data_IF_356558010213
#
_entry.id   IF_356558010213
#
_cell.length_a   1.000
_cell.length_b   1.000
_cell.length_c   1.000
_cell.angle_alpha   90.00
_cell.angle_beta   90.00
_cell.angle_gamma   90.00
#
_symmetry.space_group_name_H-M   'P 1'
#
loop_
_entity.id
_entity.type
_entity.pdbx_description
1 polymer ?
#
# COMPACT_ATOMS: atom_id res chain seq x y z
N UNK A 1 -28.85 -18.45 -40.38
CA UNK A 1 -27.92 -17.33 -39.25
C UNK A 1 -27.12 -17.51 -38.05
N UNK A 2 -26.53 -19.26 -37.64
CA UNK A 2 -25.61 -19.05 -36.72
C UNK A 2 -24.10 -19.41 -37.37
N UNK A 3 -23.87 -19.39 -38.58
CA UNK A 3 -22.35 -19.08 -39.32
C UNK A 3 -22.58 -17.79 -38.59
N UNK A 4 -22.78 -16.58 -39.39
CA UNK A 4 -22.20 -15.50 -38.87
C UNK A 4 -21.72 -15.46 -37.60
N UNK A 5 -22.32 -15.95 -36.67
CA UNK A 5 -22.44 -15.63 -35.51
C UNK A 5 -21.12 -16.74 -34.92
N UNK A 6 -21.09 -17.50 -35.33
CA UNK A 6 -19.97 -18.39 -35.00
C UNK A 6 -18.18 -18.25 -35.38
N UNK A 7 -18.62 -17.35 -36.81
CA UNK A 7 -17.77 -16.61 -37.30
C UNK A 7 -16.98 -15.18 -36.92
N UNK A 8 -18.08 -14.55 -35.72
CA UNK A 8 -17.48 -13.50 -35.36
C UNK A 8 -17.24 -13.57 -33.69
N UNK A 9 -17.32 -15.00 -33.46
CA UNK A 9 -16.40 -15.34 -32.24
C UNK A 9 -15.20 -15.71 -32.02
N UNK A 10 -15.31 -16.90 -33.31
CA UNK A 10 -13.79 -17.77 -33.67
C UNK A 10 -12.67 -16.56 -34.20
N UNK A 11 -13.13 -15.60 -35.43
CA UNK A 11 -12.14 -14.81 -35.76
C UNK A 11 -11.49 -14.08 -34.70
N UNK A 12 -11.75 -13.51 -33.84
CA UNK A 12 -11.24 -12.66 -32.65
C UNK A 12 -10.51 -13.26 -31.92
N UNK A 13 -11.01 -14.39 -31.62
CA UNK A 13 -9.80 -15.64 -30.72
C UNK A 13 -8.68 -16.05 -31.55
N UNK A 14 -9.26 -16.04 -32.98
CA UNK A 14 -8.08 -16.93 -33.79
C UNK A 14 -7.04 -15.85 -34.01
N UNK A 15 -7.47 -14.68 -33.76
CA UNK A 15 -6.50 -13.46 -34.32
C UNK A 15 -5.53 -13.16 -33.34
N UNK A 16 -6.37 -12.93 -31.98
CA UNK A 16 -5.83 -13.19 -30.71
C UNK A 16 -4.49 -13.99 -30.18
N UNK A 17 -4.55 -15.84 -30.69
CA UNK A 17 -4.10 -16.32 -31.12
C UNK A 17 -3.17 -16.26 -31.80
N UNK A 18 -3.05 -15.48 -33.00
CA UNK A 18 -2.14 -15.39 -33.84
C UNK A 18 -1.06 -14.18 -33.70
N UNK A 19 -1.77 -13.11 -32.72
CA UNK A 19 -0.99 -11.91 -32.45
C UNK A 19 0.19 -12.52 -31.38
N UNK A 20 -0.24 -13.47 -30.54
CA UNK A 20 0.41 -14.39 -29.22
C UNK A 20 1.56 -15.00 -30.34
N UNK A 21 1.18 -15.95 -30.91
CA UNK A 21 1.57 -16.59 -31.91
C UNK A 21 3.52 -16.03 -32.26
N UNK A 22 2.52 -14.70 -33.02
CA UNK A 22 4.07 -13.69 -33.64
C UNK A 22 4.65 -13.15 -32.22
N UNK A 23 4.10 -12.65 -31.28
CA UNK A 23 5.09 -11.78 -30.41
C UNK A 23 5.49 -13.60 -29.86
N UNK A 24 5.70 -14.08 -29.34
CA UNK A 24 6.58 -15.65 -29.20
C UNK A 24 7.94 -15.56 -29.92
N UNK A 25 7.91 -15.13 -31.53
CA UNK A 25 8.68 -15.37 -32.06
C UNK A 25 10.18 -13.93 -31.48
N UNK A 26 9.57 -13.01 -30.57
CA UNK A 26 10.92 -11.93 -29.78
C UNK A 26 10.74 -12.06 -28.65
N UNK A 27 10.67 -13.30 -28.15
CA UNK A 27 10.98 -13.44 -26.76
C UNK A 27 12.28 -12.81 -26.53
N UNK A 28 12.06 -11.73 -25.26
CA UNK A 28 13.15 -11.48 -24.54
C UNK A 28 14.09 -12.68 -23.97
N UNK A 29 15.26 -13.06 -23.53
CA UNK A 29 15.71 -13.82 -22.95
C UNK A 29 14.93 -13.47 -21.18
N UNK A 30 13.83 -14.21 -20.62
CA UNK A 30 13.51 -13.81 -19.23
C UNK A 30 14.09 -15.16 -18.46
N UNK A 31 14.47 -14.60 -17.50
CA UNK A 31 14.61 -16.07 -16.45
C UNK A 31 13.55 -17.54 -16.59
N UNK A 32 14.27 -18.37 -16.02
CA UNK A 32 13.56 -19.64 -15.96
C UNK A 32 11.90 -19.49 -15.11
N UNK A 33 10.85 -19.79 -15.18
CA UNK A 33 9.35 -19.54 -14.78
C UNK A 33 8.67 -20.64 -14.94
N UNK A 34 7.31 -20.75 -14.01
CA UNK A 34 6.49 -21.64 -14.56
C UNK A 34 5.99 -21.34 -16.18
N UNK A 35 5.23 -22.50 -16.44
CA UNK A 35 4.68 -21.95 -18.40
C UNK A 35 2.83 -21.55 -17.29
N UNK A 36 3.04 -20.62 -18.12
CA UNK A 36 1.65 -19.83 -17.72
C UNK A 36 0.24 -20.13 -18.58
N UNK A 37 -0.76 -20.19 -18.74
CA UNK A 37 -2.29 -20.02 -19.26
C UNK A 37 -2.02 -19.27 -20.41
N UNK A 38 -2.64 -19.08 -21.45
CA UNK A 38 -2.09 -18.47 -22.33
C UNK A 38 -3.77 -17.37 -21.86
N UNK A 39 -3.29 -15.69 -22.22
CA UNK A 39 -4.10 -14.82 -21.61
C UNK A 39 -4.01 -14.16 -19.90
N UNK A 40 -4.04 -15.71 -19.16
CA UNK A 40 -4.27 -15.51 -17.82
C UNK A 40 -2.96 -15.44 -17.30
N UNK A 41 -2.02 -16.13 -17.85
CA UNK A 41 -0.53 -16.97 -17.61
C UNK A 41 -1.01 -17.18 -16.42
N UNK A 42 -0.18 -16.86 -15.17
CA UNK A 42 0.11 -17.53 -13.46
C UNK A 42 -0.97 -17.25 -13.16
N UNK A 43 -1.75 -15.96 -12.85
CA UNK A 43 -2.44 -15.83 -12.04
C UNK A 43 -3.54 -16.93 -11.54
N UNK A 44 -4.02 -18.04 -12.24
CA UNK A 44 -4.43 -19.25 -11.39
C UNK A 44 -3.93 -19.88 -10.70
N UNK A 45 -2.47 -19.86 -10.51
CA UNK A 45 -1.46 -20.62 -9.98
C UNK A 45 -0.78 -20.12 -8.85
N UNK A 46 -1.36 -18.78 -8.56
CA UNK A 46 -1.05 -17.72 -7.19
C UNK A 46 -2.28 -17.69 -6.52
N UNK A 47 -2.26 -18.03 -5.20
CA UNK A 47 -3.41 -17.26 -4.15
C UNK A 47 -2.58 -16.78 -3.11
N UNK A 48 -3.32 -15.72 -3.16
CA UNK A 48 -2.97 -14.40 -2.36
C UNK A 48 -2.73 -14.45 -0.88
N UNK A 49 -3.64 -15.49 -0.37
CA UNK A 49 -3.85 -15.81 1.24
C UNK A 49 -2.13 -16.50 1.95
N UNK A 50 -1.21 -17.08 0.54
CA UNK A 50 -0.13 -17.83 1.07
C UNK A 50 0.47 -17.66 -0.10
N UNK A 51 0.63 -15.91 -0.97
CA UNK A 51 1.16 -16.05 -1.95
C UNK A 51 2.91 -15.95 -1.61
N UNK A 52 3.82 -15.86 -0.22
CA UNK A 52 4.76 -15.47 -0.15
C UNK A 52 5.32 -16.98 -0.07
N UNK A 53 4.77 -18.07 0.48
CA UNK A 53 5.27 -19.46 0.66
C UNK A 53 5.28 -20.13 -0.93
N UNK A 54 4.36 -19.80 -1.60
CA UNK A 54 4.13 -19.93 -3.18
C UNK A 54 5.67 -19.51 -3.89
N UNK A 55 5.77 -18.83 -3.57
CA UNK A 55 7.19 -17.34 -4.27
C UNK A 55 8.36 -18.53 -4.01
N UNK A 56 8.26 -18.82 -2.61
CA UNK A 56 9.65 -18.98 -2.12
C UNK A 56 9.56 -20.59 -2.39
N UNK A 57 8.70 -21.43 -2.35
CA UNK A 57 8.27 -22.46 -3.02
C UNK A 57 8.92 -22.44 -4.58
N UNK A 58 8.56 -21.81 -5.36
CA UNK A 58 8.78 -21.43 -7.15
C UNK A 58 10.37 -20.90 -7.00
N UNK A 59 10.80 -20.22 -6.31
CA UNK A 59 12.94 -19.84 -6.12
C UNK A 59 13.34 -20.93 -5.75
N UNK A 60 13.11 -22.14 -5.31
CA UNK A 60 13.42 -23.44 -4.98
C UNK A 60 13.30 -24.45 -6.15
N UNK A 61 12.77 -24.53 -7.20
CA UNK A 61 12.64 -24.92 -8.16
C UNK A 61 13.57 -24.25 -9.34
N UNK A 62 12.65 -22.87 -9.48
CA UNK A 62 13.13 -21.84 -10.49
C UNK A 62 14.91 -21.17 -10.13
N UNK A 63 15.05 -21.37 -9.27
CA UNK A 63 16.19 -20.44 -8.74
C UNK A 63 15.85 -19.22 -8.03
N UNK A 64 16.83 -18.56 -7.79
CA UNK A 64 16.70 -16.91 -6.84
C UNK A 64 16.36 -15.94 -7.40
N UNK A 65 16.31 -15.83 -9.04
CA UNK A 65 15.49 -15.03 -9.74
C UNK A 65 14.63 -16.15 -10.92
N UNK A 66 13.46 -15.37 -11.14
CA UNK A 66 12.31 -15.96 -12.37
C UNK A 66 11.18 -15.27 -12.47
N UNK A 67 10.95 -15.57 -13.48
CA UNK A 67 9.45 -14.94 -14.42
C UNK A 67 8.48 -15.67 -14.18
N UNK A 68 7.26 -14.17 -14.06
CA UNK A 68 5.97 -14.97 -13.84
C UNK A 68 4.99 -13.72 -15.13
N UNK A 69 4.42 -14.65 -15.78
CA UNK A 69 3.35 -14.50 -16.36
C UNK A 69 1.94 -13.71 -15.80
N UNK A 70 1.83 -12.31 -15.60
CA UNK A 70 0.48 -12.47 -14.44
C UNK A 70 -0.53 -11.52 -15.27
N UNK A 71 -1.15 -12.39 -15.98
CA UNK A 71 -2.48 -11.93 -17.43
C UNK A 71 -1.17 -11.35 -18.32
N UNK A 72 -1.33 -10.35 -18.90
CA UNK A 72 -0.83 -9.23 -20.00
C UNK A 72 0.61 -9.17 -19.21
N UNK A 73 0.99 -8.81 -18.20
CA UNK A 73 2.11 -8.18 -17.54
C UNK A 73 3.01 -9.62 -17.29
N UNK A 74 4.29 -9.12 -17.75
CA UNK A 74 5.55 -9.70 -17.39
C UNK A 74 6.17 -9.36 -16.07
N UNK A 75 6.10 -10.34 -15.47
CA UNK A 75 6.83 -10.10 -13.48
C UNK A 75 7.88 -11.04 -13.36
N UNK A 76 9.29 -10.33 -12.86
CA UNK A 76 10.11 -10.99 -12.35
C UNK A 76 10.44 -10.89 -10.88
N UNK A 77 10.32 -11.77 -10.30
CA UNK A 77 10.33 -12.08 -8.90
C UNK A 77 12.23 -12.37 -8.54
N UNK A 78 11.98 -11.86 -7.99
CA UNK A 78 13.50 -11.94 -6.86
C UNK A 78 13.67 -12.39 -5.07
N UNK A 79 14.39 -13.43 -5.65
CA UNK A 79 14.01 -14.36 -3.68
C UNK A 79 15.70 -14.15 -2.98
N UNK A 80 16.36 -13.36 -3.58
CA UNK A 80 17.72 -13.89 -2.82
C UNK A 80 17.78 -12.49 -2.33
N UNK A 81 18.60 -12.13 -1.15
CA UNK A 81 19.18 -10.97 -0.50
C UNK A 81 20.11 -10.38 -1.54
N UNK A 82 21.19 -11.26 -1.97
CA UNK A 82 22.40 -10.59 -2.75
C UNK A 82 21.69 -9.77 -4.37
N UNK A 83 20.52 -10.39 -4.82
CA UNK A 83 19.94 -10.03 -6.01
C UNK A 83 19.01 -8.80 -5.56
N UNK A 84 18.03 -8.45 -4.63
CA UNK A 84 17.41 -7.67 -4.00
C UNK A 84 18.57 -6.74 -3.47
N UNK A 85 19.35 -6.65 -3.11
CA UNK A 85 20.68 -5.70 -3.02
C UNK A 85 20.94 -4.87 -4.64
N UNK A 86 21.43 -5.63 -5.59
CA UNK A 86 21.57 -5.19 -6.83
C UNK A 86 20.58 -4.54 -7.45
N UNK A 87 19.06 -5.10 -7.08
CA UNK A 87 18.28 -4.39 -8.01
C UNK A 87 17.98 -2.73 -7.07
N UNK A 88 17.67 -3.00 -5.26
CA UNK A 88 17.33 -1.78 -4.69
C UNK A 88 18.36 -0.97 -4.48
N UNK A 89 19.38 -1.21 -4.50
CA UNK A 89 20.41 -0.06 -4.20
C UNK A 89 21.57 0.02 -5.67
N UNK A 90 22.19 -1.01 -6.44
CA UNK A 90 23.00 -0.41 -7.39
C UNK A 90 22.64 -0.16 -8.33
N UNK A 91 21.55 -0.60 -9.09
CA UNK A 91 20.24 -0.40 -9.85
C UNK A 91 18.96 0.20 -9.72
N UNK A 92 18.86 0.87 -8.50
CA UNK A 92 17.96 1.38 -7.74
C UNK A 92 17.06 2.64 -8.93
N UNK A 93 17.54 3.09 -9.59
CA UNK A 93 16.79 4.36 -10.90
C UNK A 93 16.19 3.32 -11.59
N UNK A 94 16.86 2.46 -12.24
CA UNK A 94 16.44 1.73 -13.19
C UNK A 94 14.81 0.93 -12.96
N UNK A 95 15.00 0.53 -11.68
CA UNK A 95 13.80 -0.31 -10.85
C UNK A 95 12.88 0.98 -10.15
N UNK A 96 12.97 2.05 -10.33
CA UNK A 96 12.05 3.11 -9.40
C UNK A 96 10.86 3.24 -9.86
N UNK A 97 10.79 2.92 -11.04
CA UNK A 97 9.41 2.82 -11.23
C UNK A 97 8.23 2.40 -10.52
N UNK A 98 6.95 2.74 -10.63
CA UNK A 98 5.84 2.00 -10.03
C UNK A 98 4.70 1.81 -10.65
N UNK A 99 4.01 1.01 -10.44
CA UNK A 99 3.42 0.07 -11.66
C UNK A 99 1.48 0.79 -10.86
N UNK A 100 0.91 1.06 -11.97
CA UNK A 100 -0.46 1.44 -12.16
C UNK A 100 -1.27 1.03 -11.65
N UNK A 101 -1.48 0.54 -10.25
CA UNK A 101 -2.78 -0.44 -9.57
C UNK A 101 -3.93 0.20 -9.67
N UNK A 102 -5.24 -0.09 -10.01
CA UNK A 102 -6.45 0.65 -9.69
C UNK A 102 -6.44 1.24 -8.50
N UNK A 103 -6.30 0.26 -7.34
CA UNK A 103 -6.73 0.73 -5.98
C UNK A 103 -5.26 1.50 -5.26
N UNK A 104 -3.89 1.34 -5.63
CA UNK A 104 -2.95 1.96 -5.77
C UNK A 104 -3.42 3.51 -5.82
N UNK A 105 -3.33 3.80 -7.02
CA UNK A 105 -3.53 5.11 -7.53
C UNK A 105 -4.71 5.36 -7.43
N UNK A 106 -6.22 4.73 -6.98
CA UNK A 106 -6.89 5.66 -6.31
C UNK A 106 -6.73 6.37 -5.05
N UNK A 107 -6.42 4.73 -3.74
CA UNK A 107 -6.42 5.49 -2.70
C UNK A 107 -5.29 6.33 -2.06
N UNK A 108 -3.98 6.25 -3.42
CA UNK A 108 -3.04 7.77 -3.10
C UNK A 108 -3.22 8.89 -3.52
N UNK A 109 -4.30 9.28 -4.14
CA UNK A 109 -4.75 10.38 -4.68
C UNK A 109 -3.73 10.99 -6.03
N UNK A 110 -3.99 9.82 -6.44
CA UNK A 110 -2.93 9.84 -7.93
C UNK A 110 -1.56 9.57 -7.78
N UNK A 111 -0.92 8.84 -6.87
CA UNK A 111 0.36 9.12 -6.56
C UNK A 111 0.96 10.11 -6.08
N UNK A 112 0.12 11.12 -5.17
CA UNK A 112 0.29 12.45 -4.40
C UNK A 112 1.16 11.91 -3.44
N UNK A 113 1.80 10.84 -3.41
CA UNK A 113 2.69 10.65 -2.13
C UNK A 113 4.00 10.27 -2.53
N UNK A 114 4.75 9.64 -1.57
CA UNK A 114 6.06 9.14 -1.49
C UNK A 114 6.74 7.53 -2.05
N UNK A 115 5.26 7.10 -1.68
CA UNK A 115 5.02 5.81 -1.79
C UNK A 115 5.02 4.83 -3.02
N UNK A 116 3.77 5.32 -3.86
CA UNK A 116 2.91 4.63 -5.07
C UNK A 116 3.33 6.16 -6.23
N UNK A 117 4.07 7.17 -5.89
CA UNK A 117 4.39 7.96 -7.03
C UNK A 117 5.71 7.38 -8.00
N UNK A 118 5.72 7.36 -8.86
CA UNK A 118 6.81 7.40 -9.66
C UNK A 118 8.00 8.22 -9.91
N UNK A 119 9.48 7.49 -10.14
CA UNK A 119 10.89 8.71 -9.77
C UNK A 119 10.59 9.62 -10.57
N UNK A 120 10.34 10.53 -9.82
CA UNK A 120 11.08 12.29 -11.03
C UNK A 120 10.80 12.87 -9.92
N UNK A 121 10.71 14.58 -10.42
CA UNK A 121 11.17 15.52 -9.71
C UNK A 121 10.03 15.75 -8.82
N UNK A 122 9.04 15.65 -8.94
CA UNK A 122 8.08 15.96 -7.77
C UNK A 122 8.25 15.39 -6.91
N UNK A 123 8.85 13.54 -7.41
CA UNK A 123 8.69 12.65 -5.95
C UNK A 123 10.17 13.01 -4.88
N UNK A 124 10.83 13.31 -5.58
CA UNK A 124 12.71 13.82 -5.04
C UNK A 124 12.26 14.97 -4.24
N UNK A 125 11.35 16.01 -4.44
CA UNK A 125 10.91 17.23 -3.53
C UNK A 125 10.24 16.68 -2.83
N UNK A 126 9.14 15.97 -3.01
CA UNK A 126 8.17 15.60 -1.94
C UNK A 126 9.01 14.59 -0.56
N UNK A 127 9.74 13.77 -1.19
CA UNK A 127 10.53 12.96 -0.73
C UNK A 127 11.24 13.79 0.39
N UNK A 128 11.96 14.78 0.26
CA UNK A 128 13.10 16.12 0.47
C UNK A 128 11.87 16.87 1.67
N UNK A 129 10.82 17.38 1.22
CA UNK A 129 10.30 17.45 2.19
C UNK A 129 9.72 16.74 3.76
N UNK A 130 9.69 15.63 3.50
CA UNK A 130 8.80 14.35 4.19
C UNK A 130 10.34 14.00 4.85
N UNK A 131 11.33 14.15 4.19
CA UNK A 131 13.06 13.32 5.37
C UNK A 131 12.89 15.15 5.81
N UNK A 132 12.73 16.08 5.90
CA UNK A 132 13.48 17.11 6.47
C UNK A 132 12.58 17.67 7.65
N UNK A 133 11.26 17.81 7.16
CA UNK A 133 10.25 18.31 8.24
C UNK A 133 9.21 16.87 9.00
N UNK A 134 9.29 15.73 8.54
CA UNK A 134 8.05 14.81 9.02
C UNK A 134 9.20 13.45 9.67
N UNK A 135 9.69 13.35 9.10
CA UNK A 135 10.74 12.15 9.08
C UNK A 135 12.36 12.67 10.03
N UNK A 136 12.82 13.82 10.71
CA UNK A 136 13.86 13.85 10.70
C UNK A 136 14.12 13.59 12.36
N UNK A 137 15.62 13.23 12.63
CA UNK A 137 15.72 12.82 14.00
C UNK A 137 14.91 13.95 15.01
N UNK A 138 15.19 15.28 14.52
CA UNK A 138 14.62 15.93 15.62
C UNK A 138 12.94 16.33 15.70
N UNK A 139 12.52 15.70 14.82
CA UNK A 139 10.64 15.90 14.97
C UNK A 139 10.52 14.63 15.29
N UNK A 140 11.32 13.03 14.85
CA UNK A 140 11.22 11.93 15.79
C UNK A 140 11.49 12.00 17.22
N UNK A 141 12.42 12.95 17.77
CA UNK A 141 12.81 13.05 19.08
C UNK A 141 11.43 13.88 20.12
N UNK A 142 11.25 14.56 19.02
CA UNK A 142 9.98 15.30 19.78
C UNK A 142 8.63 14.75 20.80
N UNK A 143 8.55 14.01 19.66
CA UNK A 143 7.29 12.78 19.79
C UNK A 143 7.34 11.94 21.04
N UNK A 144 8.77 11.89 21.55
CA UNK A 144 9.14 10.93 22.64
C UNK A 144 8.23 11.25 23.80
N UNK A 145 7.66 11.87 24.70
CA UNK A 145 6.69 12.17 25.49
C UNK A 145 5.17 11.04 24.91
N UNK A 146 5.48 11.20 24.04
CA UNK A 146 3.57 10.77 23.48
C UNK A 146 4.15 9.11 23.40
N UNK A 147 5.27 8.51 22.95
CA UNK A 147 5.52 7.27 23.26
C UNK A 147 5.45 6.61 24.48
N UNK A 148 6.58 7.07 25.63
CA UNK A 148 6.56 6.98 26.77
C UNK A 148 5.36 6.86 27.73
N UNK A 149 4.28 7.66 27.48
CA UNK A 149 2.78 7.49 27.69
C UNK A 149 2.29 6.56 27.55
N UNK A 150 2.34 6.35 26.26
CA UNK A 150 1.38 5.20 25.92
C UNK A 150 1.84 4.15 26.35
N UNK A 151 3.28 3.90 26.25
CA UNK A 151 3.86 2.46 26.82
C UNK A 151 3.45 2.57 28.24
N UNK A 152 3.74 3.48 28.88
CA UNK A 152 3.94 2.73 30.46
C UNK A 152 2.40 2.54 30.34
N UNK A 153 1.06 3.17 29.59
CA UNK A 153 -0.48 2.90 29.65
C UNK A 153 -0.61 1.81 29.27
N UNK A 154 0.38 0.80 27.97
CA UNK A 154 0.22 -0.69 28.11
C UNK A 154 0.36 -1.72 29.55
N UNK A 155 1.79 -0.84 29.88
CA UNK A 155 2.67 -1.75 30.84
C UNK A 155 1.58 -1.66 32.41
N UNK A 156 0.86 -0.72 32.23
CA UNK A 156 0.11 -0.34 33.58
C UNK A 156 -1.45 -1.49 33.35
N UNK A 157 -1.79 -1.65 31.98
CA UNK A 157 -2.72 -2.61 31.66
C UNK A 157 -1.98 -3.91 31.74
N UNK A 158 -1.35 -4.49 31.56
CA UNK A 158 -0.52 -5.65 31.25
C UNK A 158 -0.58 -5.81 32.61
N UNK A 159 0.33 -5.45 33.69
CA UNK A 159 0.11 -5.85 35.02
C UNK A 159 -1.44 -5.79 36.20
N UNK A 160 -2.07 -4.78 35.59
CA UNK A 160 -3.26 -4.89 36.12
C UNK A 160 -4.14 -6.33 35.78
N UNK A 161 -4.00 -6.74 34.27
CA UNK A 161 -4.78 -7.93 33.76
C UNK A 161 -3.58 -9.21 34.83
N UNK A 162 -2.62 -8.83 35.01
CA UNK A 162 -2.00 -10.33 35.51
C UNK A 162 -2.06 -10.50 37.11
N UNK A 163 -2.12 -9.18 37.55
CA UNK A 163 -2.88 -9.38 39.09
C UNK A 163 -4.11 -9.94 39.30
N UNK A 164 -5.27 -9.90 38.47
CA UNK A 164 -6.52 -10.33 38.29
C UNK A 164 -6.90 -11.36 38.01
N UNK A 165 -4.91 -12.50 37.44
CA UNK A 165 -5.13 -13.98 36.80
C UNK A 165 -5.58 -13.68 35.38
N UNK A 166 -5.87 -12.67 34.54
CA UNK A 166 -6.44 -12.09 33.55
C UNK A 166 -5.55 -12.94 32.24
N UNK A 167 -6.55 -13.58 30.78
CA UNK A 167 -5.51 -13.98 29.86
C UNK A 167 -4.86 -12.40 28.87
N UNK A 168 -3.96 -12.26 28.27
CA UNK A 168 -3.76 -11.00 28.06
C UNK A 168 -3.42 -11.40 26.54
N UNK A 169 -4.18 -10.46 25.43
CA UNK A 169 -3.74 -10.30 24.35
C UNK A 169 -2.72 -9.74 24.02
N UNK A 170 -1.37 -10.31 23.97
CA UNK A 170 -0.72 -9.62 23.83
C UNK A 170 -0.63 -8.48 21.98
N UNK A 171 -0.89 -9.41 21.19
CA UNK A 171 -0.91 -8.85 20.01
C UNK A 171 -1.99 -7.51 19.77
N UNK A 172 -2.91 -7.38 20.16
CA UNK A 172 -4.15 -6.79 19.99
C UNK A 172 -3.72 -5.66 20.57
N UNK A 173 -2.77 -5.84 22.25
CA UNK A 173 -2.44 -4.44 22.80
C UNK A 173 -1.53 -3.84 22.02
N UNK A 174 -0.55 -4.72 21.49
CA UNK A 174 0.59 -4.20 21.14
C UNK A 174 -0.20 -3.06 19.52
N UNK A 175 -0.85 -4.25 18.48
CA UNK A 175 -1.59 -2.71 17.29
C UNK A 175 -2.59 -1.78 18.27
N UNK A 176 -2.99 -1.80 19.31
CA UNK A 176 -3.81 -0.84 20.02
C UNK A 176 -2.50 0.11 20.22
N UNK A 177 -1.59 -0.08 20.82
CA UNK A 177 -0.28 0.83 21.04
C UNK A 177 0.12 1.10 19.82
N UNK A 178 0.41 1.00 18.96
CA UNK A 178 1.31 1.06 17.48
C UNK A 178 -0.06 2.71 17.07
N UNK A 179 -1.32 1.93 16.72
CA UNK A 179 -2.28 2.68 16.10
C UNK A 179 -2.52 4.05 17.13
N UNK A 180 -2.60 3.71 18.15
CA UNK A 180 -2.89 5.06 19.50
C UNK A 180 -1.88 6.03 19.45
N UNK A 181 -0.54 5.71 19.10
CA UNK A 181 0.96 6.25 19.01
C UNK A 181 0.54 7.09 17.96
N UNK A 182 0.24 6.46 16.79
CA UNK A 182 0.24 7.67 15.38
C UNK A 182 -0.97 7.53 15.12
N UNK A 183 -2.06 7.96 15.49
CA UNK A 183 -2.68 8.77 16.07
C UNK A 183 -2.53 10.37 16.58
N UNK A 184 -2.05 9.70 17.84
CA UNK A 184 -1.35 11.11 18.48
C UNK A 184 -0.05 11.47 18.16
N UNK A 185 0.61 11.19 17.21
CA UNK A 185 1.96 11.83 16.25
C UNK A 185 0.82 12.66 14.97
N UNK A 186 -0.18 11.92 14.49
CA UNK A 186 -0.29 12.25 13.48
C UNK A 186 -1.35 13.74 13.36
N UNK A 187 -2.25 13.38 14.53
CA UNK A 187 -3.27 14.17 14.52
C UNK A 187 -3.56 14.99 15.62
N UNK A 188 -2.49 14.73 16.58
CA UNK A 188 -2.53 15.46 18.02
C UNK A 188 -3.98 14.99 19.12
N UNK A 189 -4.13 13.70 18.67
CA UNK A 189 -5.87 12.82 19.04
C UNK A 189 -5.33 11.99 19.41
N UNK A 190 -5.97 11.24 20.99
CA UNK A 190 -6.29 10.02 21.16
C UNK A 190 -7.33 9.27 21.08
N UNK A 191 -7.61 8.72 20.11
CA UNK A 191 -8.80 7.47 19.51
C UNK A 191 -9.10 7.07 21.10
N UNK A 192 -9.65 7.22 21.98
CA UNK A 192 -9.98 6.63 22.94
C UNK A 192 -10.59 4.77 22.87
N UNK A 193 -10.33 4.20 23.81
CA UNK A 193 -10.66 2.32 23.53
C UNK A 193 -11.78 2.06 23.73
N UNK A 194 -12.76 3.02 23.47
CA UNK A 194 -14.60 2.60 23.55
C UNK A 194 -15.37 3.78 22.89
N UNK A 195 -14.93 3.67 21.71
CA UNK A 195 -16.04 5.00 20.90
C UNK A 195 -16.48 4.70 19.60
N UNK A 196 -17.35 4.94 18.84
CA UNK A 196 -17.33 4.80 17.63
C UNK A 196 -16.47 5.02 16.48
N UNK A 197 -16.21 6.20 17.02
CA UNK A 197 -14.91 7.19 16.13
C UNK A 197 -13.62 6.40 15.67
N UNK A 198 -13.29 5.66 16.73
CA UNK A 198 -12.27 4.72 16.54
C UNK A 198 -12.60 3.08 15.98
N UNK A 199 -13.50 3.34 16.24
CA UNK A 199 -14.44 2.20 15.22
C UNK A 199 -14.29 1.99 14.34
N UNK A 200 -15.20 3.36 13.57
CA UNK A 200 -14.72 3.65 12.23
C UNK A 200 -13.50 3.76 11.65
N UNK A 201 -12.59 4.30 12.20
CA UNK A 201 -11.37 4.87 11.42
C UNK A 201 -10.66 3.52 11.67
N UNK A 202 -10.43 2.55 12.75
CA UNK A 202 -10.13 1.35 12.63
C UNK A 202 -10.57 0.68 11.22
N UNK A 203 -11.67 0.69 10.87
CA UNK A 203 -12.86 0.10 10.15
C UNK A 203 -12.57 0.40 8.64
N UNK A 204 -12.38 1.43 8.50
CA UNK A 204 -11.57 2.13 7.03
C UNK A 204 -10.35 1.62 7.05
N UNK A 205 -9.38 2.08 8.18
CA UNK A 205 -7.81 1.56 7.64
C UNK A 205 -7.87 -0.11 7.35
N UNK A 206 -8.92 -1.27 8.12
CA UNK A 206 -8.89 -2.36 7.05
C UNK A 206 -9.07 -2.74 6.39
N UNK A 207 -10.60 -1.88 5.81
CA UNK A 207 -10.54 -2.05 4.35
C UNK A 207 -10.12 -1.39 3.45
N UNK A 208 -9.18 -0.36 4.03
CA UNK A 208 -7.97 0.32 2.84
C UNK A 208 -6.75 -0.64 2.47
N UNK A 209 -6.03 -1.61 3.78
CA UNK A 209 -5.21 -2.90 3.57
C UNK A 209 -5.78 -4.00 2.73
N UNK A 210 -7.09 -4.33 3.06
CA UNK A 210 -8.07 -5.16 2.23
C UNK A 210 -7.61 -5.17 1.06
N UNK A 211 -8.28 -3.47 0.47
CA UNK A 211 -8.40 -3.16 -1.01
C UNK A 211 -7.22 -3.18 -1.59
N UNK A 212 -5.52 -2.19 -0.61
CA UNK A 212 -4.62 -2.34 -1.91
C UNK A 212 -3.75 -3.48 -2.03
N UNK A 213 -4.17 -5.20 -0.94
CA UNK A 213 -3.87 -6.02 -0.89
C UNK A 213 -5.05 -7.14 -2.29
N UNK A 214 -5.71 -7.07 -2.37
CA UNK A 214 -7.01 -7.50 -3.35
C UNK A 214 -6.77 -7.13 -4.67
N UNK A 215 -6.91 -7.93 -5.33
CA UNK A 215 -6.45 -8.43 -7.19
C UNK A 215 -7.46 -8.24 -8.02
N UNK A 216 -7.22 -7.05 -8.53
CA UNK A 216 -8.21 -6.22 -10.00
C UNK A 216 -7.77 -7.05 -10.89
N UNK A 217 -8.58 -7.68 -11.73
CA UNK A 217 -7.96 -8.50 -12.68
C UNK A 217 -7.96 -7.49 -13.93
N UNK A 218 -8.64 -6.49 -14.02
CA UNK A 218 -8.02 -5.08 -14.77
C UNK A 218 -6.90 -4.62 -15.22
N UNK A 219 -5.84 -4.97 -13.80
CA UNK A 219 -4.98 -4.83 -13.83
C UNK A 219 -3.99 -5.43 -14.56
N UNK A 220 -4.10 -6.57 -14.65
CA UNK A 220 -3.61 -7.43 -15.11
C UNK A 220 -3.81 -8.11 -16.93
N UNK A 221 -5.24 -8.13 -17.02
CA UNK A 221 -6.12 -8.37 -17.99
C UNK A 221 -6.97 -6.96 -18.35
N UNK A 222 -6.39 -6.13 -19.62
CA UNK A 222 -6.86 -5.46 -20.29
C UNK A 222 -8.36 -5.60 -20.57
N UNK A 223 -9.43 -4.60 -20.38
CA UNK A 223 -10.91 -5.43 -21.16
C UNK A 223 -11.58 -5.62 -20.06
N UNK A 224 -11.12 -6.44 -19.06
CA UNK A 224 -12.16 -6.80 -17.94
C UNK A 224 -12.55 -6.53 -16.39
N UNK A 225 -12.40 -5.07 -16.83
CA UNK A 225 -12.79 -4.33 -15.52
C UNK A 225 -14.28 -4.31 -15.56
N UNK A 226 -14.65 -5.23 -16.36
CA UNK A 226 -16.56 -5.50 -15.95
C UNK A 226 -16.59 -6.46 -14.92
N UNK A 227 -15.82 -7.42 -14.95
CA UNK A 227 -15.96 -8.86 -13.48
C UNK A 227 -15.23 -8.10 -12.38
N UNK A 228 -14.81 -6.70 -12.29
CA UNK A 228 -14.41 -6.31 -11.32
C UNK A 228 -15.57 -5.75 -11.04
N UNK A 229 -16.52 -4.96 -11.79
CA UNK A 229 -17.35 -4.09 -11.35
C UNK A 229 -18.57 -5.15 -10.85
N UNK A 230 -18.91 -6.37 -11.91
CA UNK A 230 -19.99 -7.25 -11.08
C UNK A 230 -19.37 -7.44 -9.93
N UNK A 231 -17.85 -7.86 -9.63
CA UNK A 231 -18.11 -8.00 -8.13
C UNK A 231 -17.72 -7.18 -6.69
N UNK A 232 -18.68 -6.07 -7.45
CA UNK A 232 -18.71 -5.17 -6.52
C UNK A 232 -17.31 -4.41 -6.14
N UNK A 233 -15.78 -4.40 -6.86
CA UNK A 233 -14.78 -4.23 -5.87
C UNK A 233 -14.21 -2.68 -6.48
N UNK A 234 -15.26 -2.24 -7.50
CA UNK A 234 -15.10 -0.69 -7.99
C UNK A 234 -16.25 -0.08 -6.97
N UNK A 235 -17.37 -0.41 -6.06
CA UNK A 235 -18.17 0.18 -5.41
C UNK A 235 -17.32 0.16 -4.06
N UNK A 236 -16.83 -0.82 -3.99
CA UNK A 236 -16.28 -1.31 -2.60
C UNK A 236 -14.63 0.12 -2.53
N UNK A 237 -14.23 0.15 -3.22
CA UNK A 237 -12.97 1.54 -3.47
C UNK A 237 -13.45 2.30 -3.58
N UNK A 238 -14.23 2.95 -4.28
CA UNK A 238 -15.08 3.91 -4.25
C UNK A 238 -15.38 4.51 -2.90
N UNK A 239 -16.66 3.77 -2.59
CA UNK A 239 -16.67 3.97 -0.94
C UNK A 239 -15.88 4.47 0.08
N UNK A 240 -15.14 2.99 0.31
CA UNK A 240 -13.72 3.41 1.29
C UNK A 240 -12.64 4.75 0.80
N UNK A 241 -12.37 5.08 -0.10
CA UNK A 241 -11.76 6.27 -0.93
C UNK A 241 -12.54 7.20 -0.23
N UNK A 242 -13.98 7.37 -0.44
CA UNK A 242 -14.65 8.76 -0.23
C UNK A 242 -14.79 8.70 1.90
N UNK A 243 -14.86 7.82 1.99
CA UNK A 243 -14.91 7.92 3.72
C UNK A 243 -13.99 8.40 3.98
N UNK A 244 -12.38 8.01 3.89
CA UNK A 244 -11.25 8.02 3.84
C UNK A 244 -11.18 9.71 4.08
N UNK A 245 -11.22 10.17 2.52
CA UNK A 245 -11.13 11.21 1.86
C UNK A 245 -11.99 12.58 2.80
N UNK A 246 -13.13 12.01 3.35
CA UNK A 246 -14.03 12.35 4.66
C UNK A 246 -13.36 12.80 5.46
N UNK A 247 -12.92 11.50 6.42
CA UNK A 247 -12.10 11.30 7.37
C UNK A 247 -11.15 12.65 7.38
N UNK A 248 -10.06 12.54 6.81
CA UNK A 248 -9.04 13.42 6.17
C UNK A 248 -9.57 14.89 6.33
N UNK A 249 -10.26 15.03 5.37
CA UNK A 249 -10.94 16.39 5.54
C UNK A 249 -11.26 17.00 6.94
N UNK A 250 -12.15 16.27 7.90
CA UNK A 250 -12.64 16.87 9.15
C UNK A 250 -11.78 17.07 9.55
N UNK A 251 -10.37 15.90 9.37
CA UNK A 251 -9.04 16.18 10.76
C UNK A 251 -8.45 17.70 9.96
N UNK A 252 -8.30 17.84 8.98
CA UNK A 252 -7.63 19.14 8.24
C UNK A 252 -8.39 20.53 8.63
N UNK A 253 -9.51 20.26 8.84
CA UNK A 253 -10.58 21.54 9.05
C UNK A 253 -10.41 22.03 10.28
N UNK A 254 -10.52 20.68 11.21
CA UNK A 254 -10.37 20.97 12.52
C UNK A 254 -9.10 21.81 13.03
N UNK A 255 -7.90 21.16 12.28
CA UNK A 255 -6.43 21.64 12.47
C UNK A 255 -6.74 23.37 12.28
N UNK A 256 -7.30 23.92 11.13
CA UNK A 256 -7.42 25.13 10.62
C UNK A 256 -8.04 25.74 11.50
N UNK A 257 -9.21 25.55 12.33
CA UNK A 257 -9.76 25.98 13.64
C UNK A 257 -9.32 26.98 14.31
N UNK A 258 -9.23 28.06 14.66
CA UNK A 258 -9.07 29.26 15.24
C UNK A 258 -9.04 29.26 16.47
N UNK A 259 -10.02 28.47 16.92
CA UNK A 259 -9.99 28.28 18.40
C UNK A 259 -9.77 26.85 19.17
N UNK A 260 -8.75 26.11 18.02
CA UNK A 260 -8.36 24.83 18.11
C UNK A 260 -6.74 25.05 19.54
N UNK A 261 -7.80 24.62 20.80
CA UNK A 261 -6.63 24.71 21.86
C UNK A 261 -5.47 23.40 21.38
N UNK A 262 -4.48 23.93 20.77
CA UNK A 262 -2.90 23.68 21.15
C UNK A 262 -2.73 22.79 22.20
N UNK A 263 -2.48 21.65 22.29
CA UNK A 263 -2.59 20.49 23.03
C UNK A 263 -0.81 20.44 23.51
N UNK A 264 0.21 21.18 23.29
CA UNK A 264 1.19 21.60 23.47
C UNK A 264 2.64 20.97 22.05
N UNK A 265 2.86 19.96 21.48
CA UNK A 265 4.02 19.72 20.60
C UNK A 265 3.06 19.82 19.51
N UNK A 266 3.42 20.64 18.28
CA UNK A 266 2.64 20.12 17.23
C UNK A 266 2.52 19.11 16.58
N UNK A 267 1.48 18.14 15.66
CA UNK A 267 1.21 17.42 15.32
C UNK A 267 1.93 17.39 14.26
N UNK A 268 1.71 15.91 12.80
CA UNK A 268 1.90 16.25 11.67
C UNK A 268 1.31 16.79 10.37
N UNK A 269 -0.33 16.66 11.06
CA UNK A 269 -1.01 17.97 10.28
C UNK A 269 -0.57 19.40 10.25
N UNK A 270 -0.46 19.65 11.66
CA UNK A 270 -0.17 21.14 11.90
C UNK A 270 1.18 21.70 11.26
N UNK A 271 2.32 20.45 10.89
CA UNK A 271 3.22 20.79 9.99
C UNK A 271 3.23 20.51 8.46
N UNK A 272 2.10 19.71 8.30
CA UNK A 272 1.93 19.71 6.98
C UNK A 272 1.32 20.98 6.26
N UNK A 273 0.33 21.45 7.41
CA UNK A 273 -0.30 22.36 6.72
C UNK A 273 0.71 24.13 6.97
N UNK A 274 1.44 24.00 7.81
CA UNK A 274 2.53 25.44 7.91
C UNK A 274 3.22 25.12 6.62
N UNK A 275 3.64 23.92 6.44
CA UNK A 275 4.79 23.57 4.88
C UNK A 275 3.94 23.93 3.41
N UNK A 276 2.55 23.60 3.59
CA UNK A 276 1.74 24.27 2.69
C UNK A 276 1.50 25.82 2.46
N UNK A 277 1.55 26.58 3.47
CA UNK A 277 1.73 27.59 3.92
C UNK A 277 2.67 28.51 3.66
N UNK A 278 4.12 27.97 3.42
CA UNK A 278 5.41 28.00 3.64
C UNK A 278 4.96 27.90 1.83
N UNK A 279 5.37 28.84 1.29
CA UNK A 279 5.94 28.86 -0.64
C UNK A 279 7.09 28.64 -0.79
N UNK A 280 7.62 28.43 0.38
CA UNK A 280 9.40 28.76 -0.28
C UNK A 280 10.26 27.44 -0.88
N UNK A 281 8.89 26.26 -1.02
CA UNK A 281 9.25 25.21 -1.42
C UNK A 281 8.82 25.02 -2.94
N UNK A 282 9.81 24.37 -3.57
CA UNK A 282 9.46 24.26 -5.29
C UNK A 282 8.23 23.63 -5.89
N UNK A 283 7.22 22.96 -5.02
CA UNK A 283 6.14 21.94 -4.94
C UNK A 283 5.01 22.81 -4.09
N UNK A 284 4.00 23.31 -4.82
CA UNK A 284 2.46 23.74 -4.05
C UNK A 284 1.81 22.70 -3.78
N UNK A 285 1.71 22.88 -2.06
CA UNK A 285 1.39 21.62 -1.36
C UNK A 285 -0.23 21.85 -1.82
N UNK A 286 -0.49 20.94 -1.90
CA UNK A 286 -2.08 20.89 -1.64
C UNK A 286 -2.72 19.89 -0.91
N UNK A 287 -3.88 19.84 -0.27
CA UNK A 287 -4.65 19.08 0.02
C UNK A 287 -4.77 17.97 -0.48
N UNK A 288 -4.20 17.29 -1.34
CA UNK A 288 -4.70 15.93 -1.49
C UNK A 288 -3.08 15.45 -1.67
N UNK A 289 -2.19 16.39 -1.43
CA UNK A 289 -1.13 16.13 -0.78
C UNK A 289 -0.36 15.33 0.79
N UNK A 290 -1.26 16.75 1.20
CA UNK A 290 -1.38 16.16 2.33
C UNK A 290 -1.98 14.92 2.90
N UNK A 291 -3.40 14.82 2.70
CA UNK A 291 -3.91 13.53 2.79
C UNK A 291 -3.51 12.30 2.27
N UNK A 292 -2.66 12.53 1.21
CA UNK A 292 -2.10 11.09 0.48
C UNK A 292 -0.91 10.87 1.45
N UNK A 293 0.24 11.79 1.82
CA UNK A 293 0.69 11.99 3.07
C UNK A 293 0.83 11.21 4.47
N UNK A 294 -0.72 11.45 4.52
CA UNK A 294 -1.64 11.16 5.93
C UNK A 294 -1.42 9.26 5.73
N UNK A 295 -1.87 9.40 4.63
CA UNK A 295 -2.69 7.78 4.03
C UNK A 295 -1.62 6.43 4.40
N UNK A 296 -0.34 7.25 3.59
CA UNK A 296 0.65 6.15 3.39
C UNK A 296 1.43 6.12 5.09
N UNK A 297 1.59 7.25 5.40
CA UNK A 297 1.79 7.08 6.89
C UNK A 297 0.98 6.13 8.06
N UNK A 298 -0.41 5.80 8.18
CA UNK A 298 -1.16 4.99 8.30
C UNK A 298 -1.20 3.78 7.84
N UNK A 299 -1.08 3.56 6.62
CA UNK A 299 -0.92 2.07 5.18
C UNK A 299 0.40 1.54 6.62
N UNK A 300 1.51 2.29 6.52
CA UNK A 300 3.00 1.23 6.88
C UNK A 300 2.34 0.98 8.57
N UNK A 301 2.39 2.06 9.44
CA UNK A 301 2.05 1.81 10.63
C UNK A 301 1.34 0.71 11.23
N UNK A 302 -0.26 0.59 10.73
CA UNK A 302 -0.78 -0.31 10.99
C UNK A 302 -0.71 -1.83 10.37
N UNK A 303 0.50 -1.55 8.92
CA UNK A 303 0.69 -2.92 8.64
C UNK A 303 2.08 -3.47 9.55
N UNK A 304 2.53 -2.77 10.22
CA UNK A 304 3.92 -3.54 10.75
C UNK A 304 3.12 -4.21 12.45
N UNK A 305 2.11 -3.67 12.97
CA UNK A 305 1.29 -3.75 14.09
C UNK A 305 0.39 -5.46 13.84
N UNK A 306 -0.05 -5.39 12.34
CA UNK A 306 -1.15 -6.30 12.00
C UNK A 306 -0.35 -7.60 11.64
N UNK A 307 0.73 -7.49 11.48
CA UNK A 307 1.24 -8.53 11.22
C UNK A 307 2.79 -8.92 11.59
N UNK A 308 2.72 -9.01 13.07
CA UNK A 308 4.06 -9.64 13.37
C UNK A 308 3.82 -11.10 13.35
N UNK A 309 3.08 -11.76 12.71
CA UNK A 309 2.87 -13.03 12.60
C UNK A 309 2.92 -13.00 11.03
N UNK A 310 4.12 -13.91 10.48
CA UNK A 310 3.98 -14.49 9.08
C UNK A 310 3.60 -13.34 7.77
N UNK A 311 2.87 -12.28 8.48
CA UNK A 311 2.06 -11.67 7.41
C UNK A 311 3.11 -10.16 6.16
N UNK A 312 4.12 -10.66 7.14
CA UNK A 312 4.95 -8.78 6.78
C UNK A 312 5.49 -9.12 5.27
N UNK A 313 5.88 -10.54 5.32
CA UNK A 313 6.71 -11.15 3.99
C UNK A 313 5.54 -11.05 2.71
N UNK A 314 4.30 -10.96 2.69
CA UNK A 314 3.02 -10.58 1.96
C UNK A 314 3.27 -9.45 1.05
N UNK A 315 3.24 -8.40 1.83
CA UNK A 315 3.28 -6.84 1.38
C UNK A 315 4.54 -6.57 0.53
N UNK A 316 5.78 -6.85 1.35
CA UNK A 316 6.73 -6.61 0.98
C UNK A 316 7.31 -6.89 -0.60
N UNK A 317 6.98 -8.43 -0.58
CA UNK A 317 7.34 -9.16 -1.62
C UNK A 317 6.15 -8.67 -2.56
N UNK A 318 4.93 -8.44 -2.42
CA UNK A 318 4.13 -7.70 -3.08
C UNK A 318 4.64 -7.11 -4.15
N UNK A 319 5.30 -5.54 -2.84
CA UNK A 319 5.92 -4.30 -3.50
C UNK A 319 6.88 -4.48 -4.12
N UNK A 320 7.73 -5.44 -3.75
CA UNK A 320 9.33 -5.99 -4.91
C UNK A 320 8.58 -6.89 -5.94
N UNK A 321 7.30 -7.61 -6.07
CA UNK A 321 6.55 -7.47 -7.27
C UNK A 321 6.69 -7.00 -8.56
N UNK A 322 6.06 -5.71 -8.12
CA UNK A 322 5.23 -4.29 -8.61
C UNK A 322 6.66 -3.62 -9.21
N UNK A 323 7.86 -3.66 -8.71
CA UNK A 323 8.88 -2.58 -9.02
C UNK A 323 9.27 -3.29 -10.51
N UNK A 324 8.94 -4.09 -11.12
CA UNK A 324 9.93 -5.21 -11.74
C UNK A 324 8.90 -5.06 -13.13
N UNK A 325 7.44 -4.40 -13.21
CA UNK A 325 6.53 -4.55 -14.34
C UNK A 325 6.62 -3.16 -15.23
N UNK A 326 7.45 -2.72 -16.13
CA UNK A 326 7.64 -2.26 -16.86
C UNK A 326 7.86 -2.42 -17.97
#
# INVERSE_FOLDING_TARGET
MLLPLVLCLTLPVFFLFFIQHLRAFKKPHLPPGPKGLPIIGNLRQLDNSILCMQLWHLSKKYGPIFSLQLGLRKTIVISSPKLAKEVLKNHDLEFSGRPKLLPQQKLSYNGSEIVFSPYNEYWREMRKICVAHIFSSKRVSSFSSIRKFEVKQIIKRISGHASSSGVTNLSELLISLSSTIICRVAFGRRYEDEGSERSRFHGLLNELQELMSTFFISDYIPFTGWIDKLKGLHARLERNFKELDKFYQEVIDEHMDPNRQHAGEQDMVDVLLQLKNDRSHSIDLTYDHIKGVLMVWFLNSYFDSSNFSICSCKHFIFFMLLLLTN
#
